data_IF_147468853930
#
_entry.id   IF_147468853930
#
_cell.length_a   1.000
_cell.length_b   1.000
_cell.length_c   1.000
_cell.angle_alpha   90.00
_cell.angle_beta   90.00
_cell.angle_gamma   90.00
#
_symmetry.space_group_name_H-M   'P 1'
#
loop_
_entity.id
_entity.type
_entity.pdbx_description
1 polymer ?
#
# COMPACT_ATOMS: atom_id res chain seq x y z
N UNK A 1 -1.18 47.92 -36.12
CA UNK A 1 -1.62 47.27 -35.15
C UNK A 1 -1.29 46.62 -34.04
N UNK A 2 0.04 46.62 -33.16
CA UNK A 2 -0.58 46.85 -31.81
C UNK A 2 0.17 46.14 -31.19
N UNK A 3 1.27 46.40 -30.41
CA UNK A 3 1.82 45.58 -29.59
C UNK A 3 1.30 46.01 -27.94
N UNK A 4 0.65 45.05 -27.69
CA UNK A 4 0.91 44.32 -26.21
C UNK A 4 1.74 43.24 -25.83
N UNK A 5 2.72 43.25 -24.87
CA UNK A 5 3.71 43.61 -23.38
C UNK A 5 2.16 43.06 -22.57
N UNK A 6 3.09 42.27 -21.79
CA UNK A 6 3.33 41.79 -20.06
C UNK A 6 1.83 41.67 -19.43
N UNK A 7 1.96 40.60 -18.91
CA UNK A 7 1.95 40.55 -17.17
C UNK A 7 1.59 39.34 -16.50
N UNK A 8 2.76 38.66 -16.57
CA UNK A 8 2.94 38.24 -14.91
C UNK A 8 1.60 37.47 -14.25
N UNK A 9 1.52 36.43 -13.92
CA UNK A 9 1.17 35.53 -12.53
C UNK A 9 1.86 34.04 -12.26
N UNK A 10 3.29 34.02 -12.60
CA UNK A 10 3.70 32.94 -12.48
C UNK A 10 3.60 32.30 -10.42
N UNK A 11 2.57 31.85 -10.37
CA UNK A 11 1.89 31.19 -9.17
C UNK A 11 2.69 29.89 -8.45
N UNK A 12 4.19 30.24 -8.64
CA UNK A 12 4.91 28.63 -7.84
C UNK A 12 4.06 28.32 -6.19
N UNK A 13 3.06 27.79 -6.18
CA UNK A 13 3.15 26.71 -5.43
C UNK A 13 4.08 25.48 -5.36
N UNK A 14 5.14 26.03 -4.59
CA UNK A 14 5.93 24.90 -3.82
C UNK A 14 5.62 24.28 -2.60
N UNK A 15 5.27 23.23 -3.01
CA UNK A 15 4.89 22.70 -2.07
C UNK A 15 5.76 21.58 -1.11
N UNK A 16 6.57 22.75 -0.33
CA UNK A 16 7.54 21.79 0.61
C UNK A 16 6.64 20.20 1.44
N UNK A 17 6.84 19.40 0.69
CA UNK A 17 6.60 18.56 1.63
C UNK A 17 7.55 18.64 2.71
N UNK A 18 7.47 18.64 4.28
CA UNK A 18 8.44 18.41 5.15
C UNK A 18 8.78 16.83 5.49
N UNK A 19 9.76 16.63 4.67
CA UNK A 19 9.94 14.98 4.69
C UNK A 19 10.33 15.37 6.51
N UNK A 20 9.40 14.56 7.29
CA UNK A 20 9.74 14.14 8.62
C UNK A 20 10.66 12.85 8.51
N UNK A 21 11.99 12.64 8.30
CA UNK A 21 12.86 11.94 9.01
C UNK A 21 12.81 12.16 10.04
N UNK A 22 11.97 10.82 10.70
CA UNK A 22 12.54 10.66 12.51
C UNK A 22 13.59 9.67 12.08
N UNK A 23 14.65 10.67 12.27
CA UNK A 23 16.34 10.13 13.00
C UNK A 23 16.10 9.51 14.12
N UNK A 24 15.61 8.30 13.78
CA UNK A 24 16.30 7.30 15.10
C UNK A 24 17.21 6.34 14.87
N UNK A 25 18.37 6.78 14.95
CA UNK A 25 19.68 6.64 15.47
C UNK A 25 20.36 6.52 16.57
N UNK A 26 21.36 5.96 17.15
CA UNK A 26 22.60 6.28 18.20
C UNK A 26 22.56 6.80 18.76
N UNK A 27 22.07 6.57 19.85
CA UNK A 27 22.47 6.74 21.49
C UNK A 27 22.58 5.17 22.16
N UNK A 28 23.22 4.50 21.28
CA UNK A 28 24.18 3.28 21.80
C UNK A 28 25.35 3.35 20.75
N UNK A 29 26.64 4.38 20.84
CA UNK A 29 27.88 4.32 19.92
C UNK A 29 28.91 5.24 20.99
N UNK A 30 28.87 5.70 21.92
CA UNK A 30 29.32 6.68 22.76
C UNK A 30 30.40 5.93 23.81
N UNK A 31 29.57 4.48 24.58
CA UNK A 31 30.51 4.10 25.52
C UNK A 31 31.18 2.81 24.72
N UNK A 32 31.10 2.28 23.44
CA UNK A 32 31.40 1.12 23.17
C UNK A 32 33.34 1.41 22.89
N UNK A 33 33.68 2.33 22.78
CA UNK A 33 35.29 3.04 22.08
C UNK A 33 35.85 3.39 23.37
N UNK A 34 35.67 2.95 24.32
CA UNK A 34 36.20 3.47 25.33
C UNK A 34 37.01 2.00 26.61
N UNK A 35 36.67 1.00 26.11
CA UNK A 35 37.10 0.04 26.46
C UNK A 35 38.39 -1.14 25.85
N UNK A 36 39.32 -0.40 25.46
CA UNK A 36 40.32 -0.90 25.29
C UNK A 36 41.34 -1.37 26.20
N UNK A 37 41.12 -2.87 26.41
CA UNK A 37 42.11 -3.64 26.86
C UNK A 37 42.84 -3.08 28.20
N UNK A 38 41.98 -4.08 29.31
CA UNK A 38 43.16 -4.67 30.12
C UNK A 38 42.24 -5.39 31.22
N UNK A 39 42.40 -6.93 30.96
CA UNK A 39 42.48 -7.80 31.95
C UNK A 39 41.83 -8.01 33.12
N UNK A 40 40.61 -8.60 33.23
CA UNK A 40 40.59 -9.48 34.46
C UNK A 40 39.33 -10.06 34.57
N UNK A 41 39.49 -11.22 35.16
CA UNK A 41 38.11 -12.27 35.35
C UNK A 41 37.87 -11.65 36.40
N UNK A 42 36.64 -11.13 36.01
CA UNK A 42 34.95 -11.18 36.81
C UNK A 42 33.93 -11.18 36.06
N UNK A 43 33.19 -12.62 36.78
CA UNK A 43 32.19 -13.08 36.78
C UNK A 43 30.83 -12.04 36.64
N UNK A 44 30.47 -11.88 35.43
CA UNK A 44 29.00 -11.09 35.65
C UNK A 44 28.43 -12.04 36.37
N UNK A 45 27.90 -11.57 37.61
CA UNK A 45 27.20 -12.26 38.53
C UNK A 45 25.69 -11.05 38.32
N UNK A 46 24.80 -12.04 37.34
CA UNK A 46 23.69 -11.23 36.88
C UNK A 46 23.12 -11.29 38.63
N UNK A 47 22.69 -10.29 39.07
CA UNK A 47 21.26 -10.15 40.15
C UNK A 47 20.10 -11.16 39.58
N UNK A 48 19.82 -11.83 40.33
CA UNK A 48 18.83 -12.97 40.26
C UNK A 48 17.54 -12.43 40.62
N UNK A 49 17.31 -11.45 40.97
CA UNK A 49 16.09 -10.55 41.04
C UNK A 49 15.57 -9.29 40.37
N UNK A 50 15.91 -8.91 39.07
CA UNK A 50 14.90 -8.45 38.53
C UNK A 50 13.76 -8.60 38.01
N UNK A 51 12.96 -8.34 38.99
CA UNK A 51 11.32 -8.60 39.14
C UNK A 51 10.93 -8.12 38.01
N UNK A 52 10.79 -7.95 36.86
CA UNK A 52 10.03 -7.23 35.74
C UNK A 52 9.04 -7.77 36.07
N UNK A 53 8.32 -7.03 36.94
CA UNK A 53 7.01 -7.01 37.24
C UNK A 53 6.21 -6.68 35.70
N UNK A 54 5.79 -8.23 35.28
CA UNK A 54 5.07 -8.36 34.07
C UNK A 54 4.24 -7.20 34.01
N UNK A 55 3.62 -5.79 33.01
CA UNK A 55 2.59 -5.57 32.44
C UNK A 55 2.30 -6.33 31.47
N UNK A 56 2.06 -7.53 31.71
CA UNK A 56 2.32 -8.62 30.38
C UNK A 56 0.55 -8.48 30.24
N UNK A 57 -0.62 -8.09 30.80
CA UNK A 57 -2.07 -8.42 31.04
C UNK A 57 -2.15 -7.58 30.01
N UNK A 58 -1.71 -6.00 29.73
CA UNK A 58 -1.62 -4.86 28.89
C UNK A 58 -1.22 -5.08 27.72
N UNK A 59 -0.30 -5.72 27.48
CA UNK A 59 0.18 -6.22 26.03
C UNK A 59 -0.69 -7.35 25.52
N UNK A 60 -0.42 -8.03 26.15
CA UNK A 60 -1.14 -9.28 25.81
C UNK A 60 -2.66 -9.10 25.12
N UNK A 61 -3.18 -8.58 25.37
CA UNK A 61 -4.49 -7.81 25.04
C UNK A 61 -4.42 -7.22 23.70
N UNK A 62 -3.08 -5.95 23.74
CA UNK A 62 -3.21 -4.95 22.41
C UNK A 62 -2.43 -6.55 21.45
N UNK A 63 -1.54 -7.43 21.41
CA UNK A 63 -1.42 -8.04 20.57
C UNK A 63 -2.76 -9.12 20.53
N UNK A 64 -3.85 -9.55 21.09
CA UNK A 64 -4.55 -10.14 20.81
C UNK A 64 -5.50 -9.73 19.74
N UNK A 65 -6.03 -8.31 20.02
CA UNK A 65 -6.89 -7.22 19.29
C UNK A 65 -6.15 -7.07 17.73
N UNK A 66 -4.40 -6.90 17.90
CA UNK A 66 -4.11 -6.86 16.82
C UNK A 66 -3.82 -7.91 15.97
N UNK A 67 -4.21 -9.10 16.49
CA UNK A 67 -4.08 -10.62 15.63
C UNK A 67 -5.68 -10.83 15.50
N UNK A 68 -6.30 -10.29 16.07
CA UNK A 68 -7.92 -10.42 15.82
C UNK A 68 -8.09 -9.53 14.19
N UNK A 69 -7.73 -8.50 14.37
CA UNK A 69 -7.55 -7.53 12.77
C UNK A 69 -6.78 -8.06 11.93
N UNK A 70 -5.63 -8.66 11.95
CA UNK A 70 -4.92 -9.62 11.21
C UNK A 70 -5.75 -10.52 10.57
N UNK A 71 -6.28 -11.16 11.14
CA UNK A 71 -7.09 -12.59 10.94
C UNK A 71 -8.38 -11.99 10.23
N UNK A 72 -8.48 -10.74 10.47
CA UNK A 72 -9.77 -10.33 9.61
C UNK A 72 -9.48 -9.69 8.36
N UNK A 73 -8.49 -9.18 7.77
CA UNK A 73 -7.84 -9.11 6.47
C UNK A 73 -7.73 -10.42 5.74
N UNK A 74 -8.49 -11.19 5.83
CA UNK A 74 -8.37 -12.39 5.17
C UNK A 74 -7.63 -12.06 3.53
N UNK A 75 -7.00 -12.99 2.74
CA UNK A 75 -6.82 -13.25 1.35
C UNK A 75 -7.77 -13.20 0.51
N UNK A 76 -8.87 -12.36 -0.36
CA UNK A 76 -10.08 -12.50 -0.52
C UNK A 76 -9.92 -11.74 -1.58
N UNK A 77 -11.05 -11.18 -2.85
CA UNK A 77 -11.16 -10.33 -3.96
C UNK A 77 -11.63 -8.79 -2.96
N UNK A 78 -11.24 -8.06 -3.33
CA UNK A 78 -11.54 -6.70 -2.36
C UNK A 78 -11.83 -5.70 -3.78
N UNK A 79 -13.05 -4.62 -3.38
CA UNK A 79 -12.99 -3.52 -4.52
C UNK A 79 -12.45 -2.45 -4.86
N UNK A 80 -11.20 -2.40 -6.08
CA UNK A 80 -9.98 -1.76 -5.84
C UNK A 80 -10.68 -0.76 -7.38
N UNK A 81 -10.57 0.67 -6.91
CA UNK A 81 -10.42 1.74 -7.74
C UNK A 81 -10.05 1.95 -9.39
N UNK A 82 -10.31 1.46 -10.59
CA UNK A 82 -9.37 1.88 -11.34
C UNK A 82 -9.66 2.52 -12.40
N UNK A 83 -8.84 3.34 -13.20
CA UNK A 83 -8.98 3.88 -14.30
C UNK A 83 -9.54 2.92 -15.63
N UNK A 84 -10.62 3.48 -15.82
CA UNK A 84 -11.67 2.68 -17.18
C UNK A 84 -10.55 2.43 -18.21
N UNK A 85 -9.55 3.58 -18.82
CA UNK A 85 -8.61 3.31 -19.80
C UNK A 85 -7.64 2.25 -19.35
N UNK A 86 -7.44 2.39 -18.56
CA UNK A 86 -6.43 0.59 -18.07
C UNK A 86 -6.80 -0.24 -18.06
N UNK A 87 -8.22 -0.66 -17.76
CA UNK A 87 -9.18 -1.62 -18.25
C UNK A 87 -9.26 -1.49 -19.52
N UNK A 88 -9.43 -0.74 -20.68
CA UNK A 88 -9.45 -1.47 -21.82
C UNK A 88 -8.19 -1.68 -22.58
N UNK A 89 -8.38 -2.33 -23.88
CA UNK A 89 -7.39 -3.08 -24.19
C UNK A 89 -6.46 -1.95 -25.26
N UNK A 90 -5.05 -2.12 -25.51
CA UNK A 90 -4.06 -0.85 -26.39
C UNK A 90 -4.46 -0.73 -27.72
N UNK A 91 -5.23 -1.43 -28.15
CA UNK A 91 -5.84 -1.67 -29.51
C UNK A 91 -7.43 -0.88 -29.14
N UNK A 92 -7.83 -0.56 -28.35
CA UNK A 92 -9.04 0.15 -28.40
C UNK A 92 -8.86 1.73 -28.69
N UNK A 93 -9.00 1.85 -30.05
CA UNK A 93 -9.64 3.11 -30.23
C UNK A 93 -9.87 4.03 -29.61
N UNK A 94 -10.63 3.59 -28.46
CA UNK A 94 -11.83 4.48 -27.53
C UNK A 94 -11.16 5.06 -26.33
N UNK A 95 -9.86 4.28 -26.65
CA UNK A 95 -8.82 4.60 -24.88
C UNK A 95 -8.49 6.34 -25.13
N UNK A 96 -8.11 7.03 -25.77
CA UNK A 96 -7.43 8.19 -26.15
C UNK A 96 -8.87 9.28 -25.87
N UNK A 97 -10.38 8.74 -26.08
CA UNK A 97 -11.46 9.37 -25.70
C UNK A 97 -11.61 9.72 -24.41
N UNK A 98 -12.60 10.63 -23.97
CA UNK A 98 -12.87 11.42 -22.90
C UNK A 98 -14.14 10.66 -22.44
N UNK A 99 -14.08 9.66 -21.36
CA UNK A 99 -14.84 8.61 -20.63
C UNK A 99 -15.35 8.90 -19.67
N UNK A 100 -16.25 8.75 -19.26
CA UNK A 100 -17.87 8.97 -18.21
C UNK A 100 -18.31 7.29 -17.31
N UNK A 101 -18.10 6.99 -16.72
CA UNK A 101 -17.03 7.54 -15.32
C UNK A 101 -15.77 6.88 -15.62
N UNK A 102 -14.38 8.03 -15.44
CA UNK A 102 -13.52 7.27 -15.40
C UNK A 102 -12.84 6.58 -14.67
N UNK A 103 -13.30 6.31 -13.46
CA UNK A 103 -12.83 5.29 -12.78
C UNK A 103 -13.91 4.42 -12.31
N UNK A 104 -13.78 2.86 -11.97
CA UNK A 104 -14.87 2.10 -12.24
C UNK A 104 -14.20 1.13 -10.72
N UNK A 105 -15.06 0.84 -9.90
CA UNK A 105 -15.01 -0.53 -8.67
C UNK A 105 -14.67 -1.96 -9.92
N UNK A 106 -13.48 -2.50 -9.11
CA UNK A 106 -13.02 -4.06 -10.10
C UNK A 106 -12.86 -4.72 -8.84
N UNK A 107 -12.84 -5.81 -8.75
CA UNK A 107 -12.58 -6.88 -7.64
C UNK A 107 -11.43 -7.56 -8.51
N UNK A 108 -10.35 -7.19 -7.23
CA UNK A 108 -8.90 -7.76 -7.30
C UNK A 108 -8.74 -8.32 -6.20
N UNK A 109 -7.64 -9.00 -6.23
CA UNK A 109 -6.71 -9.36 -5.16
C UNK A 109 -5.83 -8.24 -4.69
N UNK A 110 -5.68 -8.41 -3.51
CA UNK A 110 -4.77 -7.24 -3.22
C UNK A 110 -3.62 -7.59 -2.12
N UNK A 111 -2.72 -7.52 -1.96
CA UNK A 111 -1.57 -7.97 -1.42
C UNK A 111 -1.45 -7.03 0.07
N UNK A 112 -1.71 -5.39 0.06
CA UNK A 112 -1.73 -4.46 0.63
C UNK A 112 -2.82 -5.11 1.50
N UNK A 113 -3.84 -5.26 0.97
CA UNK A 113 -5.37 -5.00 2.08
C UNK A 113 -5.11 -6.76 2.67
N UNK A 114 -4.09 -7.76 2.22
CA UNK A 114 -4.33 -9.32 2.97
C UNK A 114 -3.78 -9.35 3.66
N UNK A 115 -3.79 -10.34 4.31
CA UNK A 115 -2.80 -10.71 5.65
C UNK A 115 -2.74 -12.49 5.25
N UNK A 116 -1.65 -13.03 4.75
CA UNK A 116 -1.55 -14.58 4.34
C UNK A 116 -0.70 -15.05 5.64
N UNK A 117 -0.46 -14.34 6.17
CA UNK A 117 -0.01 -15.39 7.51
C UNK A 117 1.65 -15.80 7.70
N UNK A 118 2.46 -15.39 8.21
CA UNK A 118 3.35 -15.57 8.10
C UNK A 118 3.67 -16.24 9.38
N UNK A 119 4.05 -17.48 9.43
CA UNK A 119 4.93 -18.59 10.59
C UNK A 119 6.58 -17.76 10.49
N UNK A 120 7.14 -17.74 11.41
CA UNK A 120 8.18 -16.95 11.77
C UNK A 120 9.49 -17.36 10.76
N UNK A 121 9.52 -17.08 9.99
CA UNK A 121 10.91 -17.80 9.39
C UNK A 121 10.94 -17.83 7.52
N UNK A 122 9.39 -18.20 7.32
CA UNK A 122 8.96 -19.05 5.79
C UNK A 122 9.21 -17.64 4.97
N UNK A 123 9.54 -17.91 3.54
CA UNK A 123 9.29 -16.38 2.12
C UNK A 123 7.68 -16.09 2.27
N UNK A 124 7.37 -15.07 2.02
CA UNK A 124 5.86 -13.87 2.51
C UNK A 124 5.05 -14.58 1.81
N UNK A 125 3.75 -15.59 1.87
CA UNK A 125 2.79 -15.91 1.15
C UNK A 125 2.32 -14.62 0.45
N UNK A 126 2.19 -14.75 -0.61
CA UNK A 126 1.45 -13.47 -1.44
C UNK A 126 -0.34 -13.47 -2.06
N UNK A 127 -0.94 -12.67 -1.70
CA UNK A 127 -2.11 -12.90 -1.79
C UNK A 127 -2.53 -13.15 -3.59
N UNK A 128 -3.22 -13.81 -4.34
CA UNK A 128 -3.08 -14.24 -5.64
C UNK A 128 -4.37 -14.79 -5.87
N UNK A 129 -4.60 -14.03 -7.25
CA UNK A 129 -5.64 -14.96 -7.63
C UNK A 129 -6.09 -16.06 -7.96
N UNK A 130 -6.85 -16.74 -8.25
CA UNK A 130 -6.68 -18.42 -7.83
C UNK A 130 -8.01 -18.95 -9.12
N UNK A 131 -9.08 -17.83 -8.80
CA UNK A 131 -10.23 -17.61 -10.21
C UNK A 131 -10.29 -16.46 -10.79
N UNK A 132 -10.56 -16.69 -12.09
CA UNK A 132 -10.90 -15.03 -12.62
C UNK A 132 -12.37 -15.27 -13.65
N UNK A 133 -12.80 -14.15 -13.69
CA UNK A 133 -14.11 -13.99 -14.82
C UNK A 133 -14.26 -13.04 -15.63
N UNK A 134 -14.72 -12.83 -16.29
CA UNK A 134 -15.19 -11.57 -17.20
C UNK A 134 -16.00 -11.03 -16.60
N UNK A 135 -16.18 -9.69 -16.55
CA UNK A 135 -17.43 -9.06 -15.95
C UNK A 135 -17.88 -7.59 -17.42
N UNK A 136 -18.73 -7.56 -17.98
CA UNK A 136 -19.04 -6.65 -18.70
C UNK A 136 -19.60 -5.24 -17.62
N UNK A 137 -18.42 -4.40 -18.30
CA UNK A 137 -18.29 -2.72 -17.37
C UNK A 137 -19.16 -1.72 -19.28
N UNK A 138 -20.27 -0.82 -18.37
CA UNK A 138 -20.69 0.16 -19.52
C UNK A 138 -20.11 1.05 -18.70
N UNK A 139 -19.88 2.04 -19.71
CA UNK A 139 -19.13 3.78 -19.58
C UNK A 139 -20.19 4.07 -21.29
N UNK A 140 -19.81 5.53 -20.92
CA UNK A 140 -20.14 6.61 -22.11
C UNK A 140 -18.65 6.90 -22.42
N UNK A 141 -18.82 7.35 -23.67
CA UNK A 141 -17.50 8.23 -24.49
C UNK A 141 -17.82 9.33 -25.23
N UNK A 142 -17.16 10.12 -25.35
CA UNK A 142 -17.22 11.51 -26.35
C UNK A 142 -16.73 11.04 -27.73
N UNK A 143 -17.76 10.52 -28.72
CA UNK A 143 -16.91 10.24 -30.04
C UNK A 143 -17.02 11.47 -30.78
N UNK A 144 -15.96 11.34 -32.09
CA UNK A 144 -15.22 12.43 -33.11
C UNK A 144 -16.81 13.45 -33.38
N UNK A 145 -17.68 13.39 -33.50
CA UNK A 145 -19.09 14.41 -33.49
C UNK A 145 -18.96 14.97 -32.68
N UNK A 146 -18.79 15.02 -31.33
CA UNK A 146 -19.03 15.86 -29.97
C UNK A 146 -20.12 14.87 -29.45
N UNK A 147 -20.62 13.85 -30.00
CA UNK A 147 -21.84 12.97 -29.18
C UNK A 147 -21.50 11.52 -28.45
N UNK A 148 -22.50 11.94 -26.64
CA UNK A 148 -21.83 11.03 -26.26
C UNK A 148 -22.68 9.54 -26.56
N UNK A 149 -21.79 8.34 -26.54
CA UNK A 149 -22.01 7.04 -26.65
C UNK A 149 -22.20 6.23 -25.67
N UNK A 150 -22.94 4.85 -25.42
CA UNK A 150 -22.41 3.99 -24.82
C UNK A 150 -21.20 2.90 -25.50
N UNK A 151 -20.83 2.56 -24.77
CA UNK A 151 -20.07 1.27 -24.51
C UNK A 151 -19.73 0.35 -23.53
N UNK A 152 -19.97 -1.36 -24.12
CA UNK A 152 -19.43 -1.87 -23.33
C UNK A 152 -18.35 -3.11 -23.36
N UNK A 153 -17.08 -3.11 -22.19
CA UNK A 153 -16.01 -3.56 -22.90
C UNK A 153 -16.13 -4.91 -22.05
N UNK A 154 -15.55 -6.12 -21.52
CA UNK A 154 -15.05 -6.83 -21.06
C UNK A 154 -13.79 -6.18 -19.86
N UNK A 155 -14.13 -6.45 -18.42
CA UNK A 155 -13.02 -6.46 -17.49
C UNK A 155 -13.07 -8.15 -16.96
N UNK A 156 -11.48 -8.56 -16.99
CA UNK A 156 -11.46 -9.54 -16.36
C UNK A 156 -11.03 -9.07 -14.93
N UNK A 157 -11.75 -10.26 -13.90
CA UNK A 157 -11.85 -9.89 -12.28
C UNK A 157 -11.80 -10.75 -11.23
N UNK A 158 -11.28 -10.98 -10.57
CA UNK A 158 -10.63 -11.95 -9.69
C UNK A 158 -12.23 -12.15 -8.83
N UNK A 159 -12.48 -13.40 -8.85
CA UNK A 159 -13.70 -14.13 -8.06
C UNK A 159 -12.84 -15.08 -6.86
N UNK A 160 -11.60 -15.84 -7.12
CA UNK A 160 -11.52 -16.42 -5.62
C UNK A 160 -9.81 -16.09 -5.59
N UNK A 161 -9.34 -15.80 -4.40
CA UNK A 161 -8.13 -15.48 -4.08
C UNK A 161 -7.53 -16.34 -3.05
N UNK A 162 -5.85 -16.65 -3.19
CA UNK A 162 -5.35 -17.56 -2.01
C UNK A 162 -4.18 -17.03 -1.78
N UNK A 163 -3.61 -17.39 -0.48
CA UNK A 163 -2.02 -17.21 -0.08
C UNK A 163 -1.64 -18.34 -0.68
N UNK A 164 -0.34 -17.78 -1.42
CA UNK A 164 0.85 -18.91 -2.33
C UNK A 164 2.48 -18.07 -2.21
#
# INVERSE_FOLDING_TARGET
MEAHVLCLLLVCLAVTVNSMTVTTQNTISNEINKLTATTDVNRIIIPADVNVKTTHLAGQRAITRQMKKLKKMKCKPYLKMMYVKDLMEETDERKDRLVVPEVVAVKRCDESCSYCGNNLGQVRAKCTATKKRNRMYTVRYLDDNDNWKYMKFPVMVDSKCQCR
#
